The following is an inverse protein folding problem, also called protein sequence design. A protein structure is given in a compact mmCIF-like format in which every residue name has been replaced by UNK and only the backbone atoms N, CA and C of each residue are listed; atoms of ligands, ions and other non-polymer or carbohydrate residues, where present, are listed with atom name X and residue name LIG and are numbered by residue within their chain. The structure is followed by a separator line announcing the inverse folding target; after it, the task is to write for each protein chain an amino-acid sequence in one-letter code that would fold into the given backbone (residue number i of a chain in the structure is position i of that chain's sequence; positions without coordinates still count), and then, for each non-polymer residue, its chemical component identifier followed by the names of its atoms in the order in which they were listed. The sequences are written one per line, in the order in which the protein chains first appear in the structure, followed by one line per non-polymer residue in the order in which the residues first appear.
data_IF_490957429048
#
_entry.id   IF_490957429048
#
_cell.length_a   1.000
_cell.length_b   1.000
_cell.length_c   1.000
_cell.angle_alpha   90.00
_cell.angle_beta   90.00
_cell.angle_gamma   90.00
#
_symmetry.space_group_name_H-M   'P 1'
#
loop_
_entity.id
_entity.type
_entity.pdbx_description
1 polymer ?
#
# COMPACT_ATOMS: atom_id res chain seq x y z
N UNK A 1 2.31 6.60 -21.10
CA UNK A 1 2.04 6.41 -19.34
C UNK A 1 1.73 5.03 -18.80
N UNK A 2 2.25 4.99 -17.96
CA UNK A 2 2.16 3.62 -16.91
C UNK A 2 0.69 3.22 -16.77
N UNK A 3 0.19 1.81 -16.73
CA UNK A 3 -1.26 1.94 -16.72
C UNK A 3 -1.38 1.90 -14.85
N UNK A 4 -2.36 2.34 -14.08
CA UNK A 4 -1.98 1.95 -13.04
C UNK A 4 -2.27 0.34 -12.33
N UNK A 5 -1.42 -0.43 -11.24
CA UNK A 5 -2.27 -1.45 -11.23
C UNK A 5 -3.58 -1.62 -10.50
N UNK A 6 -4.09 -0.93 -10.12
CA UNK A 6 -5.49 -0.92 -9.90
C UNK A 6 -6.52 -0.01 -10.30
N UNK A 7 -7.99 -0.11 -10.11
CA UNK A 7 -9.11 1.13 -10.92
C UNK A 7 -9.36 1.84 -9.71
N UNK A 8 -9.92 2.76 -10.08
CA UNK A 8 -10.70 3.94 -9.08
C UNK A 8 -12.08 3.08 -8.75
N UNK A 9 -12.72 2.55 -9.35
CA UNK A 9 -13.69 1.37 -9.02
C UNK A 9 -13.77 0.76 -8.28
N UNK A 10 -12.38 -0.28 -7.94
CA UNK A 10 -11.93 -1.01 -7.08
C UNK A 10 -11.86 -0.29 -5.53
N UNK A 11 -11.02 0.86 -5.98
CA UNK A 11 -11.06 1.68 -4.34
C UNK A 11 -11.82 2.27 -4.52
N UNK A 12 -12.97 2.46 -4.86
CA UNK A 12 -14.65 3.10 -4.43
C UNK A 12 -14.92 2.04 -3.27
N UNK A 13 -15.19 0.99 -4.11
CA UNK A 13 -16.26 -0.24 -3.39
C UNK A 13 -15.34 -0.54 -2.00
N UNK A 14 -13.67 -0.74 -2.00
CA UNK A 14 -13.10 -0.64 -0.84
C UNK A 14 -13.39 0.72 0.13
N UNK A 15 -13.24 1.95 -0.03
CA UNK A 15 -14.23 3.11 0.80
C UNK A 15 -15.12 2.48 1.35
N UNK A 16 -16.28 1.77 0.32
CA UNK A 16 -17.81 2.05 1.04
C UNK A 16 -18.56 3.10 0.64
N UNK A 17 -18.17 4.09 -0.05
CA UNK A 17 -19.03 5.54 -0.38
C UNK A 17 -18.27 5.51 -1.83
N UNK A 18 -19.01 6.84 -2.05
CA UNK A 18 -18.49 7.12 -3.46
C UNK A 18 -18.05 8.63 -3.64
N UNK A 19 -17.03 8.61 -4.03
CA UNK A 19 -15.64 9.26 -3.96
C UNK A 19 -16.47 10.91 -4.91
N UNK A 20 -16.16 11.93 -4.24
CA UNK A 20 -16.84 13.34 -5.66
C UNK A 20 -15.55 13.75 -6.32
N UNK A 21 -15.73 14.34 -8.07
CA UNK A 21 -14.95 14.83 -8.65
C UNK A 21 -13.41 15.16 -8.14
N UNK A 22 -13.37 16.11 -7.11
CA UNK A 22 -11.91 16.43 -6.35
C UNK A 22 -11.56 15.12 -5.78
N UNK A 23 -12.03 14.38 -5.42
CA UNK A 23 -11.63 12.96 -4.47
C UNK A 23 -11.21 12.17 -5.21
N UNK A 24 -12.04 12.14 -6.38
CA UNK A 24 -11.53 11.26 -7.35
C UNK A 24 -9.84 11.76 -8.09
N UNK A 25 -9.71 12.68 -8.57
CA UNK A 25 -8.62 13.38 -9.11
C UNK A 25 -7.34 12.60 -7.77
N UNK A 26 -7.39 12.97 -6.94
CA UNK A 26 -6.57 12.97 -5.70
C UNK A 26 -6.28 11.44 -5.22
N UNK A 27 -7.42 10.40 -5.99
CA UNK A 27 -7.52 8.63 -5.70
C UNK A 27 -6.93 8.69 -6.62
N UNK A 28 -7.44 8.89 -7.86
CA UNK A 28 -6.14 8.74 -9.49
C UNK A 28 -4.74 8.97 -9.22
N UNK A 29 -4.15 10.10 -8.54
CA UNK A 29 -2.85 10.52 -8.54
C UNK A 29 -2.66 9.40 -7.36
N UNK A 30 -2.84 9.10 -6.17
CA UNK A 30 -2.64 8.43 -5.33
C UNK A 30 -2.28 6.85 -5.59
N UNK A 31 -3.31 6.65 -7.04
CA UNK A 31 -3.30 5.27 -7.34
C UNK A 31 -1.90 5.11 -8.40
N UNK A 32 -1.49 5.77 -9.29
CA UNK A 32 -0.11 6.25 -9.65
C UNK A 32 1.01 6.15 -8.78
N UNK A 33 0.93 7.02 -8.26
CA UNK A 33 2.22 7.07 -7.32
C UNK A 33 2.22 5.69 -6.20
N UNK A 34 1.05 5.18 -5.80
CA UNK A 34 1.07 3.94 -5.62
C UNK A 34 1.84 2.35 -6.44
N UNK A 35 1.16 2.97 -7.20
CA UNK A 35 1.68 1.42 -8.38
C UNK A 35 2.77 1.89 -8.63
N UNK A 36 3.60 2.96 -8.71
CA UNK A 36 5.44 2.99 -9.00
C UNK A 36 6.09 3.08 -7.88
N UNK A 37 5.97 2.97 -6.98
CA UNK A 37 6.05 2.69 -5.98
C UNK A 37 6.32 0.78 -6.06
N UNK A 38 4.98 0.47 -6.14
CA UNK A 38 4.77 -1.23 -6.10
C UNK A 38 5.90 -1.73 -6.53
N UNK A 39 6.12 -1.00 -8.26
CA UNK A 39 6.96 -1.30 -9.45
C UNK A 39 8.33 -1.15 -9.32
N UNK A 40 8.40 -0.47 -8.25
CA UNK A 40 10.02 0.08 -7.83
C UNK A 40 10.57 -0.90 -6.90
N UNK A 41 9.79 -1.41 -5.61
CA UNK A 41 10.06 -2.33 -4.77
C UNK A 41 10.37 -3.71 -5.49
N UNK A 42 8.82 -3.97 -6.14
CA UNK A 42 8.55 -5.61 -6.46
C UNK A 42 9.22 -5.78 -7.86
N UNK A 43 8.56 -6.21 -8.93
CA UNK A 43 8.72 -6.25 -10.18
C UNK A 43 7.78 -5.35 -11.36
N UNK A 44 8.44 -4.53 -12.79
CA UNK A 44 7.84 -3.79 -13.06
C UNK A 44 6.25 -4.10 -13.97
N UNK A 45 5.69 -5.42 -13.99
CA UNK A 45 4.45 -5.84 -14.25
C UNK A 45 3.49 -4.47 -15.14
N UNK A 46 3.87 -4.76 -16.59
CA UNK A 46 3.57 -3.69 -17.63
C UNK A 46 2.44 -3.88 -17.34
N UNK A 47 1.85 -5.14 -17.79
CA UNK A 47 0.24 -5.41 -17.81
C UNK A 47 -0.11 -5.68 -16.36
N UNK A 48 -1.60 -4.98 -15.78
CA UNK A 48 -2.07 -4.94 -14.40
C UNK A 48 -2.41 -7.08 -14.35
N UNK A 49 -3.51 -7.20 -15.41
CA UNK A 49 -3.89 -8.16 -15.52
C UNK A 49 -2.56 -9.77 -14.93
N UNK A 50 -1.19 -9.28 -14.87
CA UNK A 50 -0.50 -10.38 -15.02
C UNK A 50 0.74 -9.82 -13.35
N UNK A 51 -0.27 -8.51 -12.57
CA UNK A 51 0.35 -8.60 -11.61
C UNK A 51 -0.22 -9.49 -10.63
N UNK A 52 0.50 -9.84 -9.56
CA UNK A 52 -0.08 -11.18 -8.39
C UNK A 52 -1.32 -10.11 -7.25
N UNK A 53 -2.06 -10.80 -6.95
CA UNK A 53 -3.34 -9.92 -6.14
C UNK A 53 -2.59 -9.48 -5.40
N UNK A 54 -1.45 -10.11 -4.29
CA UNK A 54 -1.00 -9.14 -3.25
C UNK A 54 -0.25 -7.66 -3.80
N UNK A 55 -0.18 -7.81 -4.86
CA UNK A 55 0.73 -6.49 -5.48
C UNK A 55 -0.45 -5.78 -5.36
N UNK A 56 -1.10 -6.04 -6.71
CA UNK A 56 -2.64 -4.86 -6.25
C UNK A 56 -3.65 -4.25 -4.97
N UNK A 57 -3.18 -5.64 -4.23
CA UNK A 57 -4.17 -5.13 -2.48
C UNK A 57 -2.98 -4.46 -1.97
N UNK A 58 -1.67 -4.31 -1.84
CA UNK A 58 -0.58 -3.20 -1.66
C UNK A 58 -1.11 -1.58 -2.16
N UNK A 59 -1.18 -2.11 -3.36
CA UNK A 59 -1.76 -0.70 -4.08
C UNK A 59 -2.81 -0.36 -3.98
N UNK A 60 -3.82 -0.51 -3.82
CA UNK A 60 -5.13 -0.34 -3.22
C UNK A 60 -5.02 0.02 -1.52
N UNK A 61 -4.30 -0.77 -0.94
CA UNK A 61 -4.26 0.15 0.87
C UNK A 61 -3.61 0.96 1.19
N UNK A 62 -1.78 1.21 -0.15
CA UNK A 62 -1.71 2.53 -0.09
C UNK A 62 -2.50 3.52 -0.36
N UNK A 63 -3.18 3.48 -1.67
CA UNK A 63 -4.18 4.57 -2.09
C UNK A 63 -5.01 4.91 -0.48
N UNK A 64 -5.75 3.60 -0.45
CA UNK A 64 -6.98 4.52 0.79
C UNK A 64 -6.14 4.99 1.80
N UNK A 65 -5.13 4.85 2.20
CA UNK A 65 -4.21 5.41 3.38
C UNK A 65 -4.00 6.89 2.64
N UNK A 66 -4.16 7.03 1.30
CA UNK A 66 -3.56 8.41 1.02
C UNK A 66 -5.09 9.62 1.26
N UNK A 67 -6.23 8.67 0.61
CA UNK A 67 -7.22 8.78 0.55
C UNK A 67 -8.05 9.47 2.12
N UNK A 68 -7.74 8.62 2.58
CA UNK A 68 -8.30 8.73 4.49
C UNK A 68 -7.25 9.76 5.11
N UNK A 69 -6.60 9.34 5.17
CA UNK A 69 -5.24 10.76 5.57
C UNK A 69 -4.77 11.21 4.70
N UNK A 70 -5.24 12.56 3.88
CA UNK A 70 -4.60 13.26 3.25
C UNK A 70 -3.54 14.18 3.76
N UNK A 71 -3.57 14.68 5.01
CA UNK A 71 -2.93 15.86 5.77
C UNK A 71 -1.98 14.78 6.56
N UNK A 72 -1.73 13.64 6.12
CA UNK A 72 -0.74 13.15 6.33
C UNK A 72 0.08 13.13 8.39
N UNK A 73 -1.38 12.95 8.78
CA UNK A 73 -1.25 13.02 10.48
C UNK A 73 -0.71 11.62 11.25
N UNK A 74 0.51 12.05 11.34
CA UNK A 74 1.05 11.25 12.62
C UNK A 74 0.37 10.91 13.63
N UNK A 75 -0.38 9.52 13.85
CA UNK A 75 -0.96 9.33 15.43
C UNK A 75 0.36 9.55 16.15
N UNK A 76 0.37 10.28 17.51
CA UNK A 76 0.55 10.03 18.59
C UNK A 76 0.26 9.64 19.28
N UNK A 77 0.77 8.41 19.90
CA UNK A 77 0.68 7.63 20.49
C UNK A 77 -0.28 7.22 21.53
N UNK A 78 -1.11 5.84 21.04
CA UNK A 78 -1.65 4.90 21.81
C UNK A 78 -1.08 3.67 21.18
N UNK A 79 -1.16 2.80 22.36
CA UNK A 79 -1.10 1.25 22.02
C UNK A 79 0.00 0.59 21.20
N UNK A 80 1.32 0.45 21.66
CA UNK A 80 1.88 -0.51 21.50
C UNK A 80 2.29 -1.19 20.12
N UNK A 81 2.22 -0.15 19.04
CA UNK A 81 2.48 -0.80 18.03
C UNK A 81 2.95 0.93 16.87
N UNK A 82 4.37 1.01 17.21
CA UNK A 82 5.08 2.03 16.99
C UNK A 82 5.44 1.65 15.42
N UNK A 83 4.59 2.21 14.23
CA UNK A 83 4.90 2.13 13.10
C UNK A 83 5.74 3.58 12.82
N UNK A 84 6.59 3.38 13.21
CA UNK A 84 7.98 4.64 12.57
C UNK A 84 7.79 4.64 10.89
N UNK A 85 7.44 5.27 10.44
CA UNK A 85 7.43 5.85 8.97
C UNK A 85 9.13 5.94 9.18
N UNK A 86 10.30 5.72 8.13
CA UNK A 86 11.41 6.36 8.34
C UNK A 86 11.47 8.01 7.48
N UNK A 87 11.87 8.92 8.34
CA UNK A 87 11.90 10.28 8.22
C UNK A 87 12.36 10.64 6.92
N UNK A 88 12.52 9.66 5.72
CA UNK A 88 12.94 10.47 4.27
C UNK A 88 11.86 10.37 3.70
N UNK A 89 10.38 9.47 4.18
CA UNK A 89 9.61 9.37 3.15
C UNK A 89 9.12 10.63 2.24
N UNK A 90 9.38 10.94 1.23
CA UNK A 90 8.48 11.83 0.49
C UNK A 90 6.71 11.88 0.80
N UNK A 91 6.70 12.91 0.95
CA UNK A 91 5.27 13.35 1.60
C UNK A 91 4.04 13.17 0.21
N UNK A 92 3.82 11.77 0.25
CA UNK A 92 3.02 11.55 -0.73
C UNK A 92 2.90 9.83 -0.32
N UNK A 93 2.21 8.99 -1.13
CA UNK A 93 1.86 7.68 -1.32
C UNK A 93 2.88 7.15 -0.01
N UNK A 94 2.97 5.79 1.19
CA UNK A 94 4.05 4.92 1.53
C UNK A 94 3.99 3.90 1.67
N UNK A 95 4.49 2.96 1.05
CA UNK A 95 4.49 1.58 1.57
C UNK A 95 5.37 0.93 2.91
N UNK A 96 4.77 0.09 3.78
CA UNK A 96 5.16 0.04 4.86
C UNK A 96 6.47 -1.32 4.57
N UNK A 97 6.92 -1.67 5.76
CA UNK A 97 8.15 -2.56 5.28
C UNK A 97 7.21 -3.53 5.12
N UNK A 98 6.88 -4.36 5.54
CA UNK A 98 5.68 -5.61 5.95
C UNK A 98 4.99 -5.51 4.40
N UNK A 99 4.98 -4.51 3.75
CA UNK A 99 4.55 -4.50 2.05
C UNK A 99 5.40 -4.45 1.09
N UNK A 100 6.22 -4.04 1.14
CA UNK A 100 7.94 -4.10 0.77
C UNK A 100 8.56 -5.47 0.64
N UNK A 101 8.32 -5.94 2.11
CA UNK A 101 9.01 -7.76 1.85
C UNK A 101 7.97 -8.43 1.15
N UNK A 102 6.49 -8.45 1.47
CA UNK A 102 5.78 -9.21 0.28
C UNK A 102 6.33 -8.86 -0.98
N UNK A 103 6.12 -7.86 -1.32
CA UNK A 103 6.36 -7.06 -3.06
C UNK A 103 7.62 -7.84 -3.35
N UNK A 104 8.87 -7.94 -2.83
CA UNK A 104 10.06 -8.47 -2.69
C UNK A 104 10.17 -10.28 -3.04
N UNK A 105 9.67 -10.32 -1.98
CA UNK A 105 8.88 -12.28 -2.30
C UNK A 105 7.95 -12.41 -3.44
N UNK A 106 7.53 -11.90 -4.01
CA UNK A 106 6.67 -12.18 -5.38
C UNK A 106 7.40 -11.88 -6.73
N UNK A 107 8.41 -10.73 -6.48
CA UNK A 107 9.24 -10.45 -7.31
C UNK A 107 10.33 -11.44 -7.38
N UNK A 108 10.30 -12.53 -6.64
CA UNK A 108 11.47 -13.38 -6.29
C UNK A 108 13.30 -12.78 -6.08
N UNK A 109 13.08 -11.57 -5.81
CA UNK A 109 14.36 -10.93 -5.74
C UNK A 109 14.19 -11.03 -3.96
N UNK A 110 14.04 -11.70 -3.46
CA UNK A 110 13.69 -12.01 -1.64
C UNK A 110 14.76 -13.04 -1.61
N UNK A 111 15.84 -12.97 -0.69
CA UNK A 111 16.16 -14.25 -0.15
C UNK A 111 15.46 -15.14 0.80
N UNK A 112 15.37 -15.97 1.11
CA UNK A 112 14.50 -17.12 2.48
C UNK A 112 14.60 -16.13 3.44
N UNK A 113 13.76 -15.79 4.26
CA UNK A 113 13.78 -14.97 5.46
C UNK A 113 12.50 -16.03 6.55
N UNK A 114 12.42 -16.41 7.32
CA UNK A 114 12.30 -17.14 8.42
C UNK A 114 10.78 -15.63 9.11
N UNK A 115 9.63 -15.75 9.17
CA UNK A 115 8.35 -14.07 9.94
C UNK A 115 8.41 -15.23 11.69
N UNK A 116 9.13 -14.85 12.15
CA UNK A 116 8.38 -14.97 13.87
C UNK A 116 6.73 -14.75 13.59
N UNK A 117 6.35 -15.85 13.91
CA UNK A 117 4.52 -16.48 14.23
C UNK A 117 4.75 -15.65 16.29
N UNK A 118 4.34 -14.90 15.98
CA UNK A 118 3.90 -14.31 17.19
C UNK A 118 2.85 -15.40 17.72
N UNK A 119 2.40 -16.10 18.75
CA UNK A 119 1.38 -16.89 18.91
C UNK A 119 0.19 -15.68 20.19
N UNK A 120 -0.37 -15.32 19.56
CA UNK A 120 -1.06 -14.62 20.61
C UNK A 120 -1.66 -15.48 21.72
N UNK A 121 -1.44 -15.95 22.61
CA UNK A 121 -1.31 -16.78 23.73
C UNK A 121 -2.62 -16.20 24.52
N UNK A 122 -3.42 -16.45 25.09
CA UNK A 122 -4.70 -16.04 25.58
C UNK A 122 -4.73 -16.46 26.88
N UNK A 123 -4.22 -15.81 28.12
CA UNK A 123 -4.85 -16.73 29.19
C UNK A 123 -5.64 -17.06 29.72
N UNK A 124 -6.08 -18.11 30.20
CA UNK A 124 -7.51 -18.20 31.10
C UNK A 124 -7.14 -17.97 32.83
#
# INVERSE_FOLDING_TARGET
MVQPLASLEQLTERLGYRLTDPERVMAAAALADASALVRAYGAPWPNPATAPAVAVSITLAAAERRVRNPEGYRAEGQGGYSYQLPATAPTGVALTDAEIRLLRAEAGTGGLYSVPVERHGGTL
#
